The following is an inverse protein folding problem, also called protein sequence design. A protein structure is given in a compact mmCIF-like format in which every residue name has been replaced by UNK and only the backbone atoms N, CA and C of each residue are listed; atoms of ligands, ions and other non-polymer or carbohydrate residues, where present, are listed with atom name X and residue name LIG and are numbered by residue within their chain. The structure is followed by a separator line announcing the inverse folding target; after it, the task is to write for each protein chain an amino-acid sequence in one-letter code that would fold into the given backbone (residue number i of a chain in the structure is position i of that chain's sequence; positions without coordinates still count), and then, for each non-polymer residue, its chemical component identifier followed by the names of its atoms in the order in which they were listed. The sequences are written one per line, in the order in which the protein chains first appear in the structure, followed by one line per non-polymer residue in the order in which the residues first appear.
data_IF_215223050740
#
_entry.id   IF_215223050740
#
_cell.length_a   1.000
_cell.length_b   1.000
_cell.length_c   1.000
_cell.angle_alpha   90.00
_cell.angle_beta   90.00
_cell.angle_gamma   90.00
#
_symmetry.space_group_name_H-M   'P 1'
#
loop_
_entity.id
_entity.type
_entity.pdbx_description
1 polymer ?
#
# COMPACT_ATOMS: atom_id res chain seq x y z
N UNK A 1 17.58 4.73 11.96
CA UNK A 1 17.57 4.22 10.92
C UNK A 1 15.89 5.24 10.64
N UNK A 2 14.75 5.05 11.39
CA UNK A 2 13.85 5.66 11.06
C UNK A 2 13.91 7.34 11.18
N UNK A 3 15.19 7.73 11.98
CA UNK A 3 15.26 9.46 13.08
C UNK A 3 15.96 9.73 11.35
N UNK A 4 16.67 8.95 10.64
CA UNK A 4 17.53 9.75 9.34
C UNK A 4 16.49 10.25 8.40
N UNK A 5 15.83 8.76 8.23
CA UNK A 5 14.47 9.30 6.98
C UNK A 5 13.65 10.76 7.75
N UNK A 6 13.17 10.75 8.87
CA UNK A 6 12.54 11.94 9.04
C UNK A 6 13.23 13.30 8.67
N UNK A 7 14.91 13.62 8.75
CA UNK A 7 15.22 14.25 8.44
C UNK A 7 15.65 14.29 6.71
N UNK A 8 15.82 13.60 6.53
CA UNK A 8 15.91 13.72 4.78
C UNK A 8 14.62 13.60 4.27
N UNK A 9 13.78 13.52 4.39
CA UNK A 9 12.11 14.14 3.77
C UNK A 9 11.30 15.27 4.27
N UNK A 10 11.98 15.96 5.50
CA UNK A 10 11.37 16.87 6.41
C UNK A 10 10.01 16.15 6.54
N UNK A 11 9.89 14.90 7.16
CA UNK A 11 8.67 14.35 7.35
C UNK A 11 8.38 13.71 9.13
N UNK A 12 7.22 14.86 9.36
CA UNK A 12 7.64 14.37 10.39
C UNK A 12 7.36 12.84 11.23
N UNK A 13 7.62 12.01 12.34
CA UNK A 13 8.24 11.04 12.51
C UNK A 13 6.52 10.03 12.91
N UNK A 14 6.09 11.23 13.87
CA UNK A 14 4.46 10.46 13.79
C UNK A 14 3.77 10.37 12.48
N UNK A 15 3.77 10.65 11.34
CA UNK A 15 2.79 11.24 10.24
C UNK A 15 2.92 9.54 9.72
N UNK A 16 2.18 8.65 10.78
CA UNK A 16 2.12 7.08 11.05
C UNK A 16 1.60 6.74 9.57
N UNK A 17 0.49 7.19 8.60
CA UNK A 17 0.06 6.84 7.31
C UNK A 17 1.12 6.90 6.10
N UNK A 18 2.11 8.19 6.33
CA UNK A 18 2.79 8.52 5.32
C UNK A 18 4.12 6.96 5.41
N UNK A 19 4.53 6.67 6.85
CA UNK A 19 5.11 5.93 6.99
C UNK A 19 5.11 4.42 6.92
N UNK A 20 3.77 4.14 6.95
CA UNK A 20 3.05 3.10 6.34
C UNK A 20 3.08 2.65 5.24
N UNK A 21 2.62 3.83 4.36
CA UNK A 21 2.91 3.83 3.14
C UNK A 21 4.19 3.35 2.32
N UNK A 22 5.14 4.03 3.10
CA UNK A 22 6.48 3.85 2.14
C UNK A 22 7.16 3.00 2.78
N UNK A 23 6.55 2.07 4.27
CA UNK A 23 7.08 1.05 3.86
C UNK A 23 6.45 -0.44 3.14
N UNK A 24 5.00 -0.07 2.81
CA UNK A 24 4.16 -0.60 1.97
C UNK A 24 4.61 -0.85 0.59
N UNK A 25 5.24 0.23 0.14
CA UNK A 25 5.82 0.81 -1.20
C UNK A 25 7.34 0.37 -1.54
N UNK A 26 7.89 0.21 -0.28
CA UNK A 26 9.21 -0.45 -0.52
C UNK A 26 9.14 -2.13 0.28
N UNK A 27 8.31 -2.30 0.20
CA UNK A 27 8.44 -3.58 1.03
C UNK A 27 9.60 -4.06 2.48
N UNK A 28 9.97 -2.73 2.90
CA UNK A 28 10.46 -2.99 4.06
C UNK A 28 12.16 -3.41 3.79
N UNK A 29 12.33 -3.15 2.53
CA UNK A 29 13.48 -3.37 1.67
C UNK A 29 14.57 -2.08 1.97
N UNK A 30 15.63 -2.39 2.12
CA UNK A 30 16.24 -1.02 2.52
C UNK A 30 17.13 -0.13 1.81
N UNK A 31 17.60 -1.02 0.47
CA UNK A 31 17.93 -0.54 -0.97
C UNK A 31 16.89 0.22 -1.48
N UNK A 32 15.68 -0.17 -1.42
CA UNK A 32 14.30 0.05 -2.40
C UNK A 32 13.95 1.72 -0.95
N UNK A 33 13.95 1.61 -0.37
CA UNK A 33 14.25 2.79 0.68
C UNK A 33 14.84 3.78 0.72
N UNK A 34 16.44 3.60 0.54
CA UNK A 34 17.72 4.05 0.68
C UNK A 34 17.33 4.61 -1.15
N UNK A 35 17.26 3.99 -2.31
CA UNK A 35 16.40 4.62 -3.38
C UNK A 35 15.67 5.71 -3.52
N UNK A 36 14.22 5.26 -2.61
CA UNK A 36 13.19 6.25 -2.80
C UNK A 36 13.57 7.67 -1.73
N UNK A 37 14.30 7.51 -0.53
CA UNK A 37 14.91 9.06 0.05
C UNK A 37 15.60 9.65 -0.87
N UNK A 38 16.74 9.12 -1.51
CA UNK A 38 17.87 9.98 -2.43
C UNK A 38 16.93 10.61 -3.44
N UNK A 39 15.42 10.17 -3.89
CA UNK A 39 14.88 10.72 -4.93
C UNK A 39 14.07 11.91 -4.47
N UNK A 40 13.69 11.86 -3.30
CA UNK A 40 12.81 12.36 -2.42
C UNK A 40 13.17 13.17 -1.14
N UNK A 41 14.67 13.28 -0.92
CA UNK A 41 15.17 14.24 -0.33
C UNK A 41 15.17 16.13 -0.54
N UNK A 42 15.05 16.53 -2.03
CA UNK A 42 15.34 17.67 -2.44
C UNK A 42 13.76 18.11 -3.01
N UNK A 43 12.15 17.26 -2.45
CA UNK A 43 11.48 16.77 -2.91
C UNK A 43 10.62 17.73 -2.38
N UNK A 44 9.62 18.50 -2.25
CA UNK A 44 8.55 19.20 -2.00
C UNK A 44 7.64 17.85 -1.28
N UNK A 45 6.49 18.19 -0.19
CA UNK A 45 5.46 17.45 0.62
C UNK A 45 4.59 16.53 -1.11
N UNK A 46 4.24 17.75 -1.64
CA UNK A 46 3.11 17.14 -3.15
C UNK A 46 3.84 16.02 -4.05
N UNK A 47 5.30 16.66 -4.54
CA UNK A 47 6.30 15.85 -5.19
C UNK A 47 6.34 14.56 -4.49
N UNK A 48 6.50 14.36 -3.14
CA UNK A 48 6.36 13.23 -2.55
C UNK A 48 5.51 12.18 -2.71
N UNK A 49 4.23 13.14 -2.52
CA UNK A 49 2.94 11.96 -2.50
C UNK A 49 2.78 11.51 -3.85
N UNK A 50 3.15 12.37 -4.99
CA UNK A 50 3.11 11.62 -6.23
C UNK A 50 4.16 10.85 -6.80
N UNK A 51 5.13 10.48 -6.10
CA UNK A 51 5.97 9.41 -6.30
C UNK A 51 5.65 8.34 -5.57
N UNK A 52 4.97 8.79 -4.20
CA UNK A 52 4.86 7.35 -3.59
C UNK A 52 3.38 6.91 -4.41
N UNK A 53 2.33 7.23 -4.72
CA UNK A 53 1.88 7.31 -5.87
C UNK A 53 1.79 6.14 -7.44
N UNK A 54 3.43 6.92 -7.91
CA UNK A 54 3.50 6.43 -8.68
C UNK A 54 4.18 4.72 -8.42
N UNK A 55 4.93 4.76 -7.34
CA UNK A 55 5.30 3.54 -7.09
C UNK A 55 4.43 2.92 -6.78
N UNK A 56 3.10 3.16 -6.03
CA UNK A 56 1.80 1.94 -5.87
C UNK A 56 1.64 1.75 -7.10
N UNK A 57 1.49 2.91 -7.56
CA UNK A 57 0.19 2.23 -9.19
C UNK A 57 1.37 1.23 -10.00
N UNK A 58 2.31 1.54 -9.78
CA UNK A 58 3.91 0.44 -10.45
C UNK A 58 3.62 -1.29 -9.94
N UNK A 59 3.65 -0.86 -8.47
CA UNK A 59 3.42 -2.49 -7.67
C UNK A 59 1.71 -2.65 -8.37
N UNK A 60 0.86 -2.15 -8.19
CA UNK A 60 -0.28 -2.95 -8.66
C UNK A 60 -0.82 -3.52 -9.91
N UNK A 61 0.51 -3.26 -10.85
CA UNK A 61 0.49 -4.04 -12.57
C UNK A 61 1.14 -5.15 -12.08
N UNK A 62 2.31 -4.90 -11.00
CA UNK A 62 2.86 -5.68 -11.18
C UNK A 62 2.83 -7.25 -10.54
N UNK A 63 1.95 -6.91 -9.29
CA UNK A 63 1.49 -7.74 -7.90
C UNK A 63 0.37 -7.69 -8.06
N UNK A 64 -0.81 -7.66 -9.21
CA UNK A 64 -2.35 -8.32 -9.58
C UNK A 64 -2.19 -9.60 -9.09
N UNK A 65 -3.22 -10.12 -8.67
CA UNK A 65 -3.88 -11.28 -8.37
C UNK A 65 -4.83 -11.56 -9.95
N UNK A 66 -4.34 -12.33 -10.84
CA UNK A 66 -4.85 -12.72 -12.27
C UNK A 66 -6.12 -13.51 -12.35
N UNK A 67 -6.55 -14.15 -10.88
CA UNK A 67 -7.99 -14.58 -10.28
C UNK A 67 -8.47 -14.60 -9.12
N UNK A 68 -9.69 -14.73 -9.27
CA UNK A 68 -10.24 -14.59 -7.61
C UNK A 68 -9.49 -15.75 -6.74
N UNK A 69 -9.27 -16.96 -7.93
CA UNK A 69 -8.93 -18.40 -7.04
C UNK A 69 -7.55 -18.22 -6.53
N UNK A 70 -6.66 -17.45 -7.40
CA UNK A 70 -5.46 -17.14 -6.88
C UNK A 70 -5.46 -16.26 -5.67
N UNK A 71 -6.30 -15.27 -5.39
CA UNK A 71 -6.39 -14.30 -4.21
C UNK A 71 -7.32 -15.21 -3.32
N UNK A 72 -7.92 -16.21 -3.66
CA UNK A 72 -8.34 -16.71 -2.22
C UNK A 72 -7.55 -18.02 -2.16
N UNK A 73 -6.80 -17.97 -2.53
CA UNK A 73 -5.80 -19.06 -2.01
C UNK A 73 -4.77 -18.49 -1.40
N UNK A 74 -4.16 -17.33 -1.87
CA UNK A 74 -3.13 -16.37 -0.87
C UNK A 74 -4.05 -15.81 0.26
N UNK A 75 -5.15 -15.33 0.29
CA UNK A 75 -6.16 -15.02 0.99
C UNK A 75 -5.88 -15.91 2.93
N UNK A 76 -6.03 -17.14 1.93
CA UNK A 76 -5.96 -18.41 3.42
C UNK A 76 -4.69 -18.41 3.99
N UNK A 77 -3.51 -18.22 3.15
CA UNK A 77 -2.39 -18.04 3.72
C UNK A 77 -2.02 -17.19 4.83
N UNK A 78 -2.21 -16.05 4.24
CA UNK A 78 -1.81 -14.84 4.60
C UNK A 78 -3.17 -13.81 4.45
N UNK A 79 -4.13 -13.50 5.33
CA UNK A 79 -5.03 -12.51 5.35
C UNK A 79 -4.81 -11.25 4.68
N UNK A 80 -3.83 -10.81 5.68
CA UNK A 80 -3.13 -9.39 5.90
C UNK A 80 -2.60 -9.24 4.21
N UNK A 81 -1.47 -9.34 3.97
CA UNK A 81 -0.72 -9.20 2.75
C UNK A 81 -1.68 -9.58 1.17
N UNK A 82 -2.46 -10.82 1.91
CA UNK A 82 -3.65 -10.43 0.45
C UNK A 82 -4.24 -9.52 0.08
N UNK A 83 -4.90 -9.06 1.87
CA UNK A 83 -5.77 -7.70 1.42
C UNK A 83 -5.34 -6.42 0.90
N UNK A 84 -3.96 -6.08 1.37
CA UNK A 84 -3.01 -5.40 1.13
C UNK A 84 -2.77 -5.05 0.11
N UNK A 85 -2.56 -6.45 -0.32
CA UNK A 85 -2.68 -6.54 -2.36
C UNK A 85 -3.18 -6.24 -2.87
N UNK A 86 -5.11 -6.47 -2.50
CA UNK A 86 -5.90 -6.15 -3.53
C UNK A 86 -5.85 -4.66 -3.03
N UNK A 87 -6.20 -4.31 -2.08
CA UNK A 87 -6.59 -2.74 -1.67
C UNK A 87 -5.41 -1.75 -1.85
N UNK A 88 -4.22 -2.18 -2.49
CA UNK A 88 -3.39 -1.56 -2.15
C UNK A 88 -2.49 -0.51 -1.57
N UNK A 89 -3.02 -1.04 -0.39
CA UNK A 89 -2.98 -0.43 1.12
C UNK A 89 -2.30 -0.74 2.13
N UNK A 90 -1.77 -0.29 3.03
CA UNK A 90 -1.71 -0.94 4.73
C UNK A 90 -2.78 -0.92 5.16
N UNK A 91 -3.20 -2.02 5.90
CA UNK A 91 -3.86 -2.20 6.63
C UNK A 91 -3.29 -2.62 7.95
N UNK A 92 -4.21 -1.48 8.87
CA UNK A 92 -4.08 -1.84 10.08
C UNK A 92 -5.14 -2.99 10.74
N UNK A 93 -4.96 -4.03 11.88
CA UNK A 93 -5.88 -5.08 12.64
C UNK A 93 -7.04 -4.41 12.38
N UNK A 94 -7.55 -2.88 12.80
CA UNK A 94 -8.91 -2.76 12.60
C UNK A 94 -9.49 -2.87 10.97
N UNK A 95 -8.70 -2.31 10.25
CA UNK A 95 -8.91 -2.37 8.99
C UNK A 95 -9.66 -3.85 8.83
N UNK A 96 -8.48 -4.61 9.07
CA UNK A 96 -8.50 -6.57 8.37
C UNK A 96 -10.30 -6.95 9.42
N UNK A 97 -10.51 -6.62 10.80
CA UNK A 97 -11.60 -7.10 11.46
C UNK A 97 -12.72 -6.63 10.46
N UNK A 98 -13.08 -5.49 9.86
CA UNK A 98 -13.94 -4.77 9.93
C UNK A 98 -14.38 -5.33 7.99
N UNK A 99 -13.00 -6.03 7.61
CA UNK A 99 -13.36 -6.91 6.07
C UNK A 99 -14.25 -8.13 7.04
N UNK A 100 -15.23 -8.43 7.28
CA UNK A 100 -15.59 -9.75 7.43
C UNK A 100 -16.55 -10.31 6.09
N UNK A 101 -16.24 -9.91 4.73
CA UNK A 101 -16.80 -10.17 3.60
C UNK A 101 -16.06 -11.65 2.89
N UNK A 102 -16.73 -12.58 2.34
CA UNK A 102 -16.24 -13.17 1.26
C UNK A 102 -15.06 -12.87 0.46
N UNK A 103 -13.93 -13.74 0.87
CA UNK A 103 -12.62 -13.28 -0.29
C UNK A 103 -12.77 -13.44 -1.76
N UNK A 104 -13.62 -13.94 -2.48
CA UNK A 104 -14.17 -14.54 -3.79
C UNK A 104 -15.47 -13.01 -4.00
N UNK A 105 -15.80 -12.47 -2.97
CA UNK A 105 -16.50 -11.56 -3.22
C UNK A 105 -15.82 -10.05 -3.16
N UNK A 106 -14.90 -10.16 -2.13
CA UNK A 106 -13.89 -8.69 -2.25
C UNK A 106 -13.03 -8.68 -3.51
N UNK A 107 -12.30 -9.73 -4.28
CA UNK A 107 -11.75 -9.67 -5.22
C UNK A 107 -12.76 -9.56 -6.41
N UNK A 108 -14.19 -9.62 -6.45
CA UNK A 108 -14.93 -9.69 -7.58
C UNK A 108 -14.90 -8.19 -7.55
N UNK A 109 -15.26 -7.08 -6.52
CA UNK A 109 -15.40 -5.94 -6.23
C UNK A 109 -14.44 -5.08 -6.70
N UNK A 110 -13.16 -5.58 -6.66
CA UNK A 110 -11.99 -4.39 -6.43
C UNK A 110 -11.08 -5.41 -8.01
N UNK A 111 -10.92 -6.39 -8.47
CA UNK A 111 -11.09 -6.77 -10.21
C UNK A 111 -11.69 -5.60 -11.06
N UNK A 112 -12.67 -4.81 -10.76
CA UNK A 112 -13.05 -4.77 -11.65
C UNK A 112 -12.91 -2.72 -11.71
N UNK A 113 -11.96 -2.25 -10.58
CA UNK A 113 -11.66 -1.31 -10.38
C UNK A 113 -10.72 -0.54 -11.41
N UNK A 114 -11.11 0.80 -11.84
CA UNK A 114 -10.27 1.20 -12.63
C UNK A 114 -8.84 1.45 -12.12
N UNK A 115 -7.65 1.71 -12.75
CA UNK A 115 -6.34 2.22 -12.14
C UNK A 115 -6.35 3.48 -11.51
N UNK A 116 -7.47 4.28 -11.22
CA UNK A 116 -7.38 6.08 -11.05
C UNK A 116 -7.78 5.91 -9.12
N UNK A 117 -7.75 4.82 -8.82
CA UNK A 117 -8.72 4.84 -7.46
C UNK A 117 -7.79 5.25 -6.32
N UNK A 118 -8.02 7.09 -6.03
CA UNK A 118 -7.75 7.35 -5.09
C UNK A 118 -7.62 6.71 -3.44
N UNK A 119 -6.35 7.06 -2.44
CA UNK A 119 -6.61 6.25 -1.28
C UNK A 119 -7.81 6.29 -0.70
N UNK A 120 -8.32 5.22 0.03
CA UNK A 120 -9.42 4.57 0.36
C UNK A 120 -10.41 3.43 0.12
N UNK A 121 -9.79 2.58 -0.42
CA UNK A 121 -10.72 1.54 -1.20
C UNK A 121 -11.30 0.50 0.04
N UNK A 122 -10.50 0.80 1.19
CA UNK A 122 -11.36 -0.08 2.55
C UNK A 122 -12.27 0.24 2.99
N UNK A 123 -12.38 2.26 3.14
CA UNK A 123 -13.60 2.83 3.55
C UNK A 123 -14.97 2.13 2.74
N UNK A 124 -14.69 1.39 1.72
CA UNK A 124 -16.28 1.21 1.25
C UNK A 124 -16.98 -0.45 1.80
N UNK A 125 -16.52 -0.52 2.82
CA UNK A 125 -16.87 -1.65 3.40
C UNK A 125 -16.73 -1.57 4.93
N UNK A 126 -16.80 -0.10 5.38
CA UNK A 126 -16.90 0.46 6.69
C UNK A 126 -18.33 1.34 7.48
#
# INVERSE_FOLDING_TARGET
MKSDYCEALKINKNATGFWEMFEFVTEGDEEKQARFIDKCKSKNRREIELHTFSLRKKRLKENRFNSSDEFVSFFKKDKKNALQQLFQEPLNHKKISLLQHDPAHLYNIHSKSNFDIWYMECLLYV
#
